data_IF_704075314131
#
_entry.id   IF_704075314131
#
_cell.length_a   1.000
_cell.length_b   1.000
_cell.length_c   1.000
_cell.angle_alpha   90.00
_cell.angle_beta   90.00
_cell.angle_gamma   90.00
#
_symmetry.space_group_name_H-M   'P 1'
#
loop_
_entity.id
_entity.type
_entity.pdbx_description
1 polymer ?
#
# COMPACT_ATOMS: atom_id res chain seq x y z
N UNK A 1 -6.02 -11.23 18.96
CA UNK A 1 -6.18 -11.29 17.64
C UNK A 1 -5.02 -11.06 17.08
N UNK A 2 -3.74 -11.13 16.49
CA UNK A 2 -2.82 -10.77 16.11
C UNK A 2 -3.24 -9.12 15.10
N UNK A 3 -2.73 -8.10 15.20
CA UNK A 3 -2.68 -6.54 14.51
C UNK A 3 -2.78 -7.01 12.99
N UNK A 4 -3.74 -6.46 12.31
CA UNK A 4 -3.51 -7.08 10.79
C UNK A 4 -2.70 -5.25 9.71
N UNK A 5 -1.77 -5.84 8.80
CA UNK A 5 -1.36 -5.06 7.95
C UNK A 5 -1.89 -4.89 6.71
N UNK A 6 -2.10 -4.08 6.31
CA UNK A 6 -2.52 -3.90 4.62
C UNK A 6 -0.52 -3.21 3.95
N UNK A 7 -0.32 -4.20 3.21
CA UNK A 7 0.65 -4.07 1.73
C UNK A 7 -0.32 -4.00 0.95
N UNK A 8 0.54 -2.83 0.22
CA UNK A 8 -0.39 -3.09 -1.39
C UNK A 8 0.72 -2.81 -2.05
N UNK A 9 0.63 -3.31 -3.61
CA UNK A 9 1.87 -3.56 -4.18
C UNK A 9 3.28 -4.79 -4.06
N UNK A 10 3.03 -5.08 -2.89
CA UNK A 10 3.77 -6.61 -2.15
C UNK A 10 4.37 -7.38 -3.70
N UNK A 11 3.78 -7.53 -4.72
CA UNK A 11 4.03 -8.51 -5.43
C UNK A 11 5.12 -7.70 -6.66
N UNK A 12 5.45 -6.33 -6.43
CA UNK A 12 6.50 -5.54 -7.13
C UNK A 12 7.69 -5.65 -6.84
N UNK A 13 8.79 -4.99 -7.63
CA UNK A 13 9.92 -5.04 -7.10
C UNK A 13 10.30 -4.37 -5.73
N UNK A 14 10.02 -3.55 -5.16
CA UNK A 14 10.58 -3.17 -3.67
C UNK A 14 9.71 -4.12 -2.56
N UNK A 15 8.05 -3.70 -3.00
CA UNK A 15 7.46 -4.72 -2.03
C UNK A 15 7.73 -6.50 -1.90
N UNK A 16 8.22 -6.43 -3.21
CA UNK A 16 8.56 -8.49 -2.71
C UNK A 16 9.76 -8.58 -1.67
N UNK A 17 10.24 -7.74 -2.24
CA UNK A 17 11.79 -7.73 -0.59
C UNK A 17 11.48 -6.99 0.79
N UNK A 18 10.55 -6.36 0.78
CA UNK A 18 10.05 -5.49 2.01
C UNK A 18 8.71 -7.17 2.57
N UNK A 19 8.26 -7.61 2.01
CA UNK A 19 6.63 -8.89 2.49
C UNK A 19 7.78 -9.43 3.55
N UNK A 20 8.39 -10.32 2.84
CA UNK A 20 9.54 -11.37 3.73
C UNK A 20 9.70 -10.67 4.72
N UNK A 21 10.94 -9.41 4.69
CA UNK A 21 11.61 -8.95 5.77
C UNK A 21 10.29 -8.24 6.75
N UNK A 22 9.39 -7.98 6.65
CA UNK A 22 8.46 -7.33 7.39
C UNK A 22 7.80 -8.19 8.46
N UNK A 23 7.71 -9.64 7.39
CA UNK A 23 7.09 -11.05 8.16
C UNK A 23 7.95 -11.32 9.14
N UNK A 24 9.07 -11.58 9.13
CA UNK A 24 10.39 -12.27 9.57
C UNK A 24 10.58 -11.41 10.83
N UNK A 25 10.85 -10.01 10.84
CA UNK A 25 11.07 -8.96 11.97
C UNK A 25 9.50 -8.56 12.36
N UNK A 26 8.32 -9.16 12.22
CA UNK A 26 7.11 -8.39 12.85
C UNK A 26 6.17 -10.26 13.21
N UNK A 27 6.50 -11.04 13.32
CA UNK A 27 5.98 -12.26 12.95
C UNK A 27 4.91 -12.30 14.43
N UNK A 28 4.29 -11.69 14.83
CA UNK A 28 3.14 -11.38 15.57
C UNK A 28 2.30 -10.64 14.87
N UNK A 29 2.25 -10.05 13.29
CA UNK A 29 1.20 -9.88 12.66
C UNK A 29 1.10 -10.03 11.71
N UNK A 30 -0.07 -10.18 11.35
CA UNK A 30 -0.44 -10.67 9.83
C UNK A 30 -1.12 -9.49 9.21
N UNK A 31 -0.04 -10.23 7.76
CA UNK A 31 0.08 -9.16 6.51
C UNK A 31 -0.85 -9.61 5.04
N UNK A 32 -1.87 -8.60 4.89
CA UNK A 32 -3.04 -9.28 4.10
C UNK A 32 -2.38 -8.33 2.84
N UNK A 33 -1.58 -8.93 1.88
CA UNK A 33 -0.71 -7.99 0.73
C UNK A 33 -1.90 -8.09 -0.41
N UNK A 34 -2.48 -7.04 -0.91
CA UNK A 34 -3.25 -6.43 -2.18
C UNK A 34 -2.48 -6.00 -3.10
N UNK A 35 -2.49 -6.77 -4.20
CA UNK A 35 -1.68 -6.24 -5.54
C UNK A 35 -2.84 -6.98 -6.63
N UNK A 36 -2.66 -5.96 -7.61
CA UNK A 36 -3.36 -6.09 -8.91
C UNK A 36 -2.77 -7.22 -10.14
N UNK A 37 -1.43 -6.95 -9.77
CA UNK A 37 -0.42 -8.54 -10.86
C UNK A 37 -0.65 -8.22 -12.07
N UNK A 38 -0.21 -6.39 -12.23
CA UNK A 38 0.10 -6.01 -13.76
C UNK A 38 1.61 -6.86 -14.27
N UNK A 39 1.61 -6.10 -15.17
CA UNK A 39 3.32 -6.01 -15.85
C UNK A 39 4.48 -6.02 -14.83
N UNK A 40 4.58 -5.13 -13.95
CA UNK A 40 5.29 -5.11 -12.64
C UNK A 40 6.00 -6.14 -11.57
N UNK A 41 4.66 -6.95 -11.39
CA UNK A 41 4.17 -8.04 -10.58
C UNK A 41 4.81 -9.27 -10.81
N UNK A 42 5.51 -10.24 -10.12
CA UNK A 42 5.48 -11.93 -10.24
C UNK A 42 5.23 -12.29 -8.81
N UNK A 43 4.58 -13.20 -9.06
CA UNK A 43 4.40 -14.38 -7.76
C UNK A 43 5.31 -15.05 -7.70
N UNK A 44 6.36 -15.40 -8.70
CA UNK A 44 7.21 -16.20 -7.92
C UNK A 44 8.30 -14.95 -6.99
N UNK A 45 8.15 -13.68 -6.80
CA UNK A 45 8.93 -12.88 -5.75
C UNK A 45 8.26 -13.12 -4.63
N UNK A 46 7.30 -13.68 -4.35
CA UNK A 46 6.68 -14.23 -3.01
C UNK A 46 6.26 -15.93 -2.52
N UNK A 47 7.60 -16.40 -3.62
CA UNK A 47 7.62 -17.60 -2.95
C UNK A 47 7.95 -18.22 -1.80
N UNK A 48 8.60 -17.59 -1.20
CA UNK A 48 9.48 -17.28 0.11
C UNK A 48 8.17 -17.43 1.29
N UNK A 49 6.95 -16.64 0.86
CA UNK A 49 6.29 -16.37 2.36
C UNK A 49 4.88 -17.25 1.41
N UNK A 50 4.67 -18.06 0.78
CA UNK A 50 3.60 -18.44 0.39
C UNK A 50 3.76 -19.91 1.61
N UNK A 51 2.44 -19.80 2.18
CA UNK A 51 2.67 -20.95 2.99
C UNK A 51 2.93 -20.50 4.52
N UNK A 52 3.15 -19.26 4.41
CA UNK A 52 3.26 -18.77 6.07
C UNK A 52 2.43 -18.39 7.13
N UNK A 53 1.69 -18.83 7.94
CA UNK A 53 0.05 -18.42 8.60
C UNK A 53 -0.32 -17.01 8.58
N UNK A 54 0.69 -16.32 8.71
CA UNK A 54 0.60 -15.06 8.89
C UNK A 54 0.57 -13.93 7.66
N UNK A 55 0.69 -14.24 6.51
CA UNK A 55 0.72 -13.84 4.92
C UNK A 55 -0.39 -14.57 4.07
N UNK A 56 -1.49 -13.45 3.78
CA UNK A 56 -2.41 -13.46 3.06
C UNK A 56 -2.57 -12.55 1.99
N UNK A 57 -2.18 -13.13 0.83
CA UNK A 57 -2.41 -12.69 -0.87
C UNK A 57 -3.76 -12.28 -1.25
N UNK A 58 -4.22 -10.98 -1.37
CA UNK A 58 -5.51 -10.82 -2.25
C UNK A 58 -5.05 -10.19 -3.78
N UNK A 59 -5.56 -11.00 -4.71
CA UNK A 59 -5.13 -10.23 -6.02
C UNK A 59 -6.10 -9.19 -6.40
N UNK A 60 -6.49 -8.15 -6.51
CA UNK A 60 -7.19 -7.02 -6.94
C UNK A 60 -6.18 -5.40 -6.95
N UNK A 61 -6.83 -4.64 -7.56
CA UNK A 61 -6.91 -3.40 -7.76
C UNK A 61 -6.90 -1.75 -6.84
N UNK A 62 -6.47 -1.22 -6.31
CA UNK A 62 -6.30 -0.41 -5.14
C UNK A 62 -7.38 0.37 -5.29
N UNK A 63 -7.59 0.79 -6.19
CA UNK A 63 -8.98 1.59 -7.59
C UNK A 63 -10.11 1.13 -7.60
N UNK A 64 -10.20 0.00 -6.29
CA UNK A 64 -11.62 -0.73 -6.45
C UNK A 64 -12.04 -0.65 -5.35
N UNK A 65 -13.15 0.61 -4.85
CA UNK A 65 -13.75 0.56 -3.96
C UNK A 65 -14.73 -0.09 -3.37
N UNK A 66 -14.83 -1.04 -3.38
CA UNK A 66 -15.66 -2.11 -3.20
C UNK A 66 -14.76 -3.39 -2.07
N UNK A 67 -13.77 -3.53 -3.17
CA UNK A 67 -12.94 -4.37 -2.09
C UNK A 67 -12.42 -3.85 -1.49
N UNK A 68 -11.70 -2.31 -1.59
CA UNK A 68 -10.73 -2.24 -0.28
C UNK A 68 -11.77 -2.27 0.60
N UNK A 69 -12.83 -1.85 0.63
CA UNK A 69 -13.99 -1.05 1.76
C UNK A 69 -14.21 -2.77 2.45
N UNK A 70 -14.45 -3.68 1.50
CA UNK A 70 -14.92 -5.09 2.00
C UNK A 70 -13.88 -6.03 2.74
N UNK A 71 -12.20 -5.41 2.37
CA UNK A 71 -10.97 -5.45 2.97
C UNK A 71 -11.05 -4.78 4.50
N UNK A 72 -11.04 -3.77 4.27
CA UNK A 72 -10.92 -2.85 5.88
C UNK A 72 -12.21 -3.58 6.72
N UNK A 73 -13.36 -3.77 6.08
CA UNK A 73 -14.16 -4.59 7.07
C UNK A 73 -14.07 -5.85 7.75
N UNK A 74 -13.15 -6.98 6.84
CA UNK A 74 -12.83 -8.18 6.91
C UNK A 74 -11.62 -8.38 7.58
N UNK A 75 -10.68 -7.30 7.82
CA UNK A 75 -9.10 -7.56 8.51
C UNK A 75 -8.93 -6.74 9.68
N UNK A 76 -9.75 -5.52 9.75
CA UNK A 76 -9.82 -4.69 10.97
C UNK A 76 -8.01 -4.33 10.61
N UNK A 77 -7.75 -3.60 9.53
CA UNK A 77 -6.36 -2.99 9.48
C UNK A 77 -6.01 -2.36 10.45
N UNK A 78 -4.48 -2.80 11.21
CA UNK A 78 -4.02 -1.76 12.02
C UNK A 78 -2.73 -0.52 11.82
N UNK A 79 -2.72 -0.59 10.37
CA UNK A 79 -1.70 -0.11 9.45
C UNK A 79 -1.98 -0.24 8.42
N UNK A 80 -1.41 0.93 7.38
CA UNK A 80 -1.24 0.41 5.51
C UNK A 80 0.30 0.81 5.45
N UNK A 81 0.91 0.13 4.70
CA UNK A 81 1.90 0.40 3.67
C UNK A 81 1.44 -0.23 2.79
N UNK A 82 1.89 1.69 1.82
CA UNK A 82 1.41 1.54 0.35
C UNK A 82 2.63 1.53 -0.75
N UNK A 83 2.98 0.44 -1.15
CA UNK A 83 3.73 1.10 -2.07
C UNK A 83 2.71 0.62 -3.74
N UNK A 84 1.84 -0.09 -3.71
CA UNK A 84 1.50 -0.09 -5.71
C UNK A 84 1.67 1.53 -5.72
N UNK A 85 1.98 1.49 -7.18
CA UNK A 85 1.85 2.95 -7.58
C UNK A 85 2.24 2.43 -9.45
N UNK A 86 2.12 2.91 -10.36
CA UNK A 86 2.75 3.05 -11.67
C UNK A 86 3.53 4.20 -11.72
N UNK A 87 4.75 3.77 -11.94
CA UNK A 87 6.22 4.39 -12.07
C UNK A 87 6.76 4.99 -12.82
N UNK A 88 6.46 3.88 -14.19
CA UNK A 88 7.45 3.70 -15.41
C UNK A 88 7.10 4.68 -16.14
N UNK A 89 7.94 5.60 -16.30
CA UNK A 89 7.87 7.17 -16.95
C UNK A 89 7.67 6.77 -18.43
N UNK A 90 8.33 6.64 -19.67
CA UNK A 90 7.45 5.86 -20.79
C UNK A 90 6.37 5.41 -20.66
N UNK A 91 5.37 4.89 -20.11
CA UNK A 91 4.61 4.36 -19.85
C UNK A 91 3.23 5.71 -19.62
N UNK A 92 3.63 6.59 -18.68
CA UNK A 92 3.34 7.71 -18.64
C UNK A 92 2.88 8.55 -19.72
N UNK A 93 3.80 8.58 -20.68
CA UNK A 93 3.29 9.69 -21.70
C UNK A 93 2.73 8.80 -22.58
N UNK A 94 2.75 7.36 -22.99
CA UNK A 94 1.81 6.88 -23.65
C UNK A 94 0.61 6.65 -23.15
N UNK A 95 0.75 6.74 -21.86
CA UNK A 95 -0.71 6.30 -21.47
C UNK A 95 -1.46 6.82 -20.03
N UNK A 96 -1.29 8.15 -19.95
CA UNK A 96 -1.49 8.78 -18.86
C UNK A 96 -2.79 8.31 -17.54
N UNK A 97 -3.76 7.69 -18.25
CA UNK A 97 -4.49 7.31 -17.61
C UNK A 97 -4.55 6.23 -16.51
N UNK A 98 -3.90 5.63 -16.46
CA UNK A 98 -3.42 4.23 -15.72
C UNK A 98 -2.54 5.09 -14.42
N UNK A 99 -1.82 6.03 -14.75
CA UNK A 99 -1.30 6.85 -13.63
C UNK A 99 -2.56 7.14 -12.58
N UNK A 100 -2.90 8.42 -13.00
CA UNK A 100 -4.39 9.24 -12.08
C UNK A 100 -5.07 8.19 -12.11
N UNK A 101 -5.20 6.96 -12.12
CA UNK A 101 -6.34 5.73 -11.90
C UNK A 101 -5.70 5.43 -10.71
N UNK A 102 -4.44 4.79 -10.82
CA UNK A 102 -3.66 3.94 -9.81
C UNK A 102 -2.88 5.03 -9.13
N UNK A 103 -2.08 5.72 -8.86
CA UNK A 103 -1.58 6.92 -8.15
C UNK A 103 -2.33 7.87 -7.05
N UNK A 104 -3.55 7.86 -7.99
CA UNK A 104 -4.46 9.40 -7.40
C UNK A 104 -5.31 8.73 -6.98
N UNK A 105 -6.59 8.02 -7.85
CA UNK A 105 -7.68 7.59 -7.43
C UNK A 105 -7.67 6.15 -6.52
N UNK A 106 -6.64 5.20 -6.57
CA UNK A 106 -6.42 4.19 -5.64
C UNK A 106 -5.76 4.70 -4.65
N UNK A 107 -4.64 5.62 -4.38
CA UNK A 107 -3.98 5.91 -3.45
C UNK A 107 -5.46 6.72 -2.46
N UNK A 108 -6.38 7.46 -2.99
CA UNK A 108 -7.80 8.15 -2.34
C UNK A 108 -8.50 7.43 -1.76
N UNK A 109 -8.34 6.35 -2.55
CA UNK A 109 -9.43 4.87 -2.07
C UNK A 109 -9.25 4.68 -1.33
N UNK A 110 -7.71 4.14 -0.55
CA UNK A 110 -7.21 3.68 0.21
C UNK A 110 -7.07 4.53 1.62
N UNK A 111 -7.06 5.67 1.46
CA UNK A 111 -6.73 6.86 2.63
C UNK A 111 -8.26 7.20 2.91
N UNK A 112 -9.34 7.24 2.02
CA UNK A 112 -10.59 7.08 2.58
C UNK A 112 -11.14 6.01 3.03
N UNK A 113 -10.92 4.55 2.72
CA UNK A 113 -11.24 3.26 3.59
C UNK A 113 -10.72 3.55 4.83
N UNK A 114 -9.30 3.89 5.21
CA UNK A 114 -8.41 4.12 6.12
C UNK A 114 -9.18 5.03 7.67
N UNK A 115 -9.44 6.35 6.88
CA UNK A 115 -9.92 7.24 7.75
C UNK A 115 -11.21 6.87 8.02
N UNK A 116 -12.18 6.52 7.22
CA UNK A 116 -13.62 6.13 7.38
C UNK A 116 -13.48 4.85 8.54
N UNK A 117 -12.45 3.67 8.27
CA UNK A 117 -12.27 2.94 9.27
C UNK A 117 -11.89 3.29 10.69
N UNK A 118 -10.87 3.88 10.44
CA UNK A 118 -10.20 4.42 12.32
C UNK A 118 -10.59 6.40 13.05
N UNK A 119 -11.64 6.38 12.08
CA UNK A 119 -11.71 7.80 12.52
C UNK A 119 -13.15 8.16 12.64
N UNK A 120 -14.05 8.59 13.70
CA UNK A 120 -15.31 8.62 13.90
C UNK A 120 -15.89 10.54 13.12
N UNK A 121 -15.07 11.08 13.50
CA UNK A 121 -14.83 12.51 12.57
C UNK A 121 -13.40 13.04 11.78
N UNK A 122 -13.23 14.35 11.43
CA UNK A 122 -12.26 15.16 11.19
C UNK A 122 -11.19 14.99 12.60
N UNK A 123 -10.22 14.41 13.01
CA UNK A 123 -9.26 14.53 13.70
C UNK A 123 -9.75 14.41 14.97
N UNK A 124 -10.83 13.20 14.80
CA UNK A 124 -11.57 12.17 16.15
C UNK A 124 -11.03 10.93 15.60
N UNK A 125 -10.10 10.84 16.37
CA UNK A 125 -9.72 8.92 15.92
C UNK A 125 -10.58 7.95 17.06
N UNK A 126 -11.36 6.83 16.22
CA UNK A 126 -11.94 5.81 17.08
C UNK A 126 -11.12 5.46 18.44
N UNK A 127 -11.51 4.88 19.08
CA UNK A 127 -11.04 4.37 20.74
C UNK A 127 -10.16 2.74 20.09
N UNK A 128 -9.10 2.33 20.22
CA UNK A 128 -8.34 1.15 19.95
C UNK A 128 -7.65 1.45 18.19
N UNK A 129 -7.52 2.67 17.57
CA UNK A 129 -6.96 2.88 16.14
C UNK A 129 -6.06 3.75 16.63
N UNK A 130 -5.49 4.89 17.77
CA UNK A 130 -4.44 5.65 18.29
C UNK A 130 -3.31 5.57 17.39
N UNK A 131 -2.68 4.54 17.29
CA UNK A 131 -1.56 4.04 16.98
C UNK A 131 -1.55 3.36 15.71
N UNK A 132 -2.63 3.68 14.82
CA UNK A 132 -2.86 3.00 13.56
C UNK A 132 -2.00 4.42 12.56
N UNK A 133 -1.41 3.52 11.61
CA UNK A 133 -0.60 4.51 10.90
C UNK A 133 -0.72 4.30 8.83
N UNK A 134 -0.58 5.23 8.75
CA UNK A 134 -1.12 5.14 6.82
C UNK A 134 0.40 5.49 6.48
N UNK A 135 1.30 4.71 5.99
CA UNK A 135 2.95 4.84 5.28
C UNK A 135 2.52 4.60 3.61
N UNK A 136 2.86 5.97 3.27
CA UNK A 136 2.50 6.19 1.62
C UNK A 136 3.92 6.05 1.23
N UNK A 137 4.70 4.79 0.66
CA UNK A 137 5.76 5.17 -0.50
C UNK A 137 5.90 6.24 -1.53
N UNK A 138 6.85 7.33 -1.11
CA UNK A 138 6.49 8.11 -1.87
C UNK A 138 7.83 8.41 -3.34
N UNK A 139 7.47 9.14 -4.04
CA UNK A 139 9.13 9.50 -4.84
C UNK A 139 9.58 10.85 -4.49
N UNK A 140 10.96 11.53 -4.54
CA UNK A 140 11.70 12.73 -4.43
C UNK A 140 11.02 13.18 -5.76
N UNK A 141 10.45 12.96 -6.90
CA UNK A 141 9.60 13.96 -7.62
C UNK A 141 8.82 14.45 -7.68
N UNK A 142 7.75 14.49 -6.58
CA UNK A 142 7.08 15.31 -6.00
C UNK A 142 7.78 16.32 -5.54
N UNK A 143 8.81 16.46 -5.19
CA UNK A 143 9.55 17.58 -4.32
C UNK A 143 10.17 18.88 -5.80
N UNK A 144 9.76 18.55 -7.16
CA UNK A 144 9.91 18.83 -8.63
C UNK A 144 11.53 18.48 -8.97
N UNK A 145 12.05 19.67 -9.68
CA UNK A 145 13.26 19.52 -10.21
C UNK A 145 14.01 20.13 -9.29
N UNK A 146 15.47 19.39 -8.49
CA UNK A 146 16.47 19.83 -8.08
C UNK A 146 17.44 21.47 -8.62
N UNK A 147 18.05 22.28 -8.41
CA UNK A 147 18.48 23.27 -9.09
C UNK A 147 20.33 22.92 -9.21
N UNK A 148 21.10 23.29 -9.59
CA UNK A 148 22.70 22.88 -10.12
C UNK A 148 23.33 22.56 -8.38
N UNK A 149 22.53 23.63 -7.86
CA UNK A 149 23.42 23.55 -6.12
C UNK A 149 21.37 23.44 -5.16
N UNK A 150 22.06 22.19 -4.42
CA UNK A 150 20.87 22.38 -2.81
C UNK A 150 20.56 20.82 -2.88
N UNK A 151 19.62 20.89 -2.34
CA UNK A 151 18.93 19.29 -1.45
C UNK A 151 17.62 19.68 -1.26
N UNK A 152 17.14 18.83 -1.67
CA UNK A 152 15.66 19.11 -1.31
C UNK A 152 15.40 19.06 0.45
N UNK A 153 14.59 19.95 1.05
CA UNK A 153 14.19 20.17 2.32
C UNK A 153 12.93 19.93 2.34
N UNK A 154 12.33 19.24 4.01
CA UNK A 154 11.30 19.31 3.93
C UNK A 154 10.50 20.79 4.57
#
# INVERSE_FOLDING_TARGET
>A
MSDTILITGGAGFIGSNFVPYFLETHPELTVVNLDAMTYAADERNLAEVQGNPNYIFVKGDIADKELVNALFDKYDFKGVIHFAAESHVDNSIKGPEIFVKTNVLGTFTLLDAARRHWMDAPNVVKAGYENCRFHHISTDEVYGTLGATGFFTD
#
